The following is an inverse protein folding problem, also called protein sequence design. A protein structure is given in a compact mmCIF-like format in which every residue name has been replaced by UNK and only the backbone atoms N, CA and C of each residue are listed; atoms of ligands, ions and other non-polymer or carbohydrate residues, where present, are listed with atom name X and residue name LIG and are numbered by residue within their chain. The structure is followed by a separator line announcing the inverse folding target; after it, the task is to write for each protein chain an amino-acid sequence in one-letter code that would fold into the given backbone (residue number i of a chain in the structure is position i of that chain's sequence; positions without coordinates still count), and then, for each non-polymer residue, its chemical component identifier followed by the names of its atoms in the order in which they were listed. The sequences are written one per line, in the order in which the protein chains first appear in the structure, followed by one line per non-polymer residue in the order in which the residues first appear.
data_IF_427097044487
#
_entry.id   IF_427097044487
#
_cell.length_a   1.000
_cell.length_b   1.000
_cell.length_c   1.000
_cell.angle_alpha   90.00
_cell.angle_beta   90.00
_cell.angle_gamma   90.00
#
_symmetry.space_group_name_H-M   'P 1'
#
loop_
_entity.id
_entity.type
_entity.pdbx_description
1 polymer ?
#
# COMPACT_ATOMS: atom_id res chain seq x y z
N UNK A 1 25.18 -54.15 46.21
CA UNK A 1 25.57 -53.51 46.81
C UNK A 1 26.23 -52.62 45.65
N UNK A 2 26.40 -50.91 45.90
CA UNK A 2 27.25 -50.33 45.49
C UNK A 2 27.37 -50.33 43.54
N UNK A 3 27.41 -49.13 43.01
CA UNK A 3 27.69 -47.95 43.33
C UNK A 3 28.02 -47.35 41.71
N UNK A 4 27.77 -46.14 41.81
CA UNK A 4 28.25 -45.07 40.83
C UNK A 4 29.23 -45.28 39.65
N UNK A 5 29.00 -44.35 38.39
CA UNK A 5 28.56 -43.24 37.70
C UNK A 5 29.74 -42.88 36.90
N UNK A 6 29.23 -42.25 35.92
CA UNK A 6 29.09 -40.92 34.95
C UNK A 6 28.76 -40.54 34.13
N UNK A 7 29.09 -38.66 34.15
CA UNK A 7 28.12 -38.02 33.29
C UNK A 7 29.05 -37.32 32.12
N UNK A 8 27.58 -36.76 30.74
CA UNK A 8 27.69 -35.93 30.27
C UNK A 8 27.00 -35.29 29.46
N UNK A 9 25.11 -35.51 29.02
CA UNK A 9 24.89 -34.49 27.92
C UNK A 9 25.78 -33.36 27.72
N UNK A 10 26.16 -33.09 26.07
CA UNK A 10 26.10 -31.91 25.83
C UNK A 10 24.92 -31.74 24.57
N UNK A 11 24.53 -30.37 25.21
CA UNK A 11 23.27 -29.55 24.32
C UNK A 11 24.17 -28.90 23.37
N UNK A 12 23.32 -29.40 21.89
CA UNK A 12 23.58 -28.79 20.80
C UNK A 12 21.89 -28.18 20.19
N UNK A 13 21.56 -27.83 20.32
CA UNK A 13 20.33 -26.90 19.48
C UNK A 13 20.95 -25.88 18.64
N UNK A 14 19.99 -26.61 17.54
CA UNK A 14 20.60 -25.40 16.31
C UNK A 14 18.79 -25.36 15.75
N UNK A 15 18.63 -23.93 15.98
CA UNK A 15 17.46 -23.68 15.43
C UNK A 15 17.50 -23.57 13.77
N UNK A 16 17.08 -24.27 13.14
CA UNK A 16 16.50 -23.49 11.50
C UNK A 16 16.09 -22.34 11.33
N UNK A 17 16.25 -21.36 11.38
CA UNK A 17 15.62 -19.92 10.67
C UNK A 17 14.79 -20.28 9.08
N UNK A 18 13.86 -20.97 9.32
CA UNK A 18 12.98 -20.88 7.49
C UNK A 18 13.10 -19.84 7.06
N UNK A 19 14.22 -19.31 6.25
CA UNK A 19 14.17 -17.90 5.37
C UNK A 19 13.18 -18.04 4.19
N UNK A 20 12.11 -17.83 4.32
CA UNK A 20 10.93 -17.59 3.26
C UNK A 20 11.90 -17.08 2.10
N UNK A 21 12.30 -17.49 1.01
CA UNK A 21 12.96 -17.06 -0.12
C UNK A 21 11.36 -16.56 -1.34
N UNK A 22 11.28 -15.40 -1.31
CA UNK A 22 10.22 -14.67 -2.13
C UNK A 22 10.67 -14.72 -3.51
N UNK A 23 10.43 -15.40 -4.29
CA UNK A 23 10.12 -15.52 -6.01
C UNK A 23 9.48 -15.70 -6.71
N UNK A 24 8.53 -14.44 -7.09
CA UNK A 24 7.99 -14.11 -8.30
C UNK A 24 7.75 -13.10 -9.09
N UNK A 25 8.55 -13.29 -9.97
CA UNK A 25 8.25 -12.55 -11.51
C UNK A 25 8.48 -10.60 -12.13
N UNK A 26 9.54 -10.43 -12.06
CA UNK A 26 9.55 -9.19 -12.87
C UNK A 26 9.43 -8.14 -11.84
N UNK A 27 11.20 -8.04 -11.00
CA UNK A 27 11.20 -6.90 -10.79
C UNK A 27 13.43 -7.30 -10.79
N UNK A 28 13.22 -6.86 -12.05
CA UNK A 28 14.97 -7.50 -11.96
C UNK A 28 15.65 -6.37 -10.72
N UNK A 29 16.53 -6.88 -10.01
CA UNK A 29 17.55 -6.26 -9.06
C UNK A 29 16.95 -5.42 -7.58
N UNK A 30 15.96 -6.16 -6.94
CA UNK A 30 15.28 -5.35 -5.68
C UNK A 30 14.60 -3.83 -5.64
N UNK A 31 14.51 -3.65 -6.98
CA UNK A 31 13.72 -2.52 -7.22
C UNK A 31 13.02 -2.14 -8.13
N UNK A 32 11.75 -1.92 -8.28
CA UNK A 32 10.80 -1.01 -9.03
C UNK A 32 10.28 0.19 -9.55
N UNK A 33 10.50 -0.20 -10.74
CA UNK A 33 10.00 1.75 -11.21
C UNK A 33 8.56 1.76 -11.50
N UNK A 34 8.25 3.14 -10.96
CA UNK A 34 6.86 3.32 -10.48
C UNK A 34 6.21 3.62 -12.34
N UNK A 35 4.61 2.51 -12.62
CA UNK A 35 4.54 2.87 -13.56
C UNK A 35 2.99 3.94 -13.27
N UNK A 36 2.43 4.47 -14.40
CA UNK A 36 1.14 5.10 -14.77
C UNK A 36 0.03 4.39 -13.71
N UNK A 37 -0.31 5.24 -12.65
CA UNK A 37 -1.59 5.12 -11.98
C UNK A 37 -0.75 4.27 -10.79
N UNK A 38 0.14 3.81 -10.56
CA UNK A 38 0.56 3.27 -8.86
C UNK A 38 0.91 4.56 -7.76
N UNK A 39 0.25 3.65 -6.36
CA UNK A 39 0.20 4.49 -5.75
C UNK A 39 1.71 4.20 -4.91
N UNK A 40 2.27 4.14 -3.48
CA UNK A 40 3.57 3.55 -2.32
C UNK A 40 2.68 2.61 -2.59
N UNK A 41 1.11 2.77 -1.76
CA UNK A 41 0.37 1.39 -1.15
C UNK A 41 0.14 0.24 -1.97
N UNK A 42 -0.11 0.69 -3.60
CA UNK A 42 -0.33 -0.08 -4.71
C UNK A 42 0.85 -1.22 -4.50
N UNK A 43 1.96 -0.58 -4.68
CA UNK A 43 3.29 -1.06 -4.97
C UNK A 43 3.51 -1.74 -3.94
N UNK A 44 3.43 -1.22 -2.50
CA UNK A 44 3.66 -2.01 -1.60
C UNK A 44 2.85 -3.54 -1.09
N UNK A 45 1.61 -3.12 -1.49
CA UNK A 45 0.74 -4.34 -1.57
C UNK A 45 1.08 -5.44 -2.67
N UNK A 46 1.73 -5.47 -4.19
CA UNK A 46 1.88 -6.54 -4.74
C UNK A 46 3.35 -6.60 -4.14
N UNK A 47 4.04 -6.26 -3.11
CA UNK A 47 5.64 -6.68 -3.11
C UNK A 47 5.04 -7.58 -1.55
N UNK A 48 3.95 -7.35 -1.05
CA UNK A 48 4.62 -8.34 0.23
C UNK A 48 4.70 -7.20 1.33
N UNK A 49 4.94 -5.96 0.96
CA UNK A 49 5.71 -5.24 2.24
C UNK A 49 4.84 -3.92 2.83
N UNK A 50 5.39 -3.65 3.52
CA UNK A 50 4.80 -1.99 4.27
C UNK A 50 5.28 -0.87 4.10
N UNK A 51 3.80 -0.44 3.46
CA UNK A 51 4.18 1.09 2.37
C UNK A 51 5.14 1.87 3.12
N UNK A 52 5.17 1.68 4.67
CA UNK A 52 6.27 2.68 5.72
C UNK A 52 7.44 2.37 5.54
N UNK A 53 7.71 0.88 5.20
CA UNK A 53 8.96 0.43 5.27
C UNK A 53 9.85 1.13 3.91
N UNK A 54 8.45 0.57 2.77
CA UNK A 54 9.24 0.79 1.48
C UNK A 54 9.37 2.52 1.41
N UNK A 55 9.02 3.25 2.06
CA UNK A 55 8.76 4.86 2.38
C UNK A 55 10.27 5.17 2.74
N UNK A 56 10.39 4.82 3.96
CA UNK A 56 11.51 4.63 4.69
C UNK A 56 13.41 4.41 3.73
N UNK A 57 12.98 3.27 3.65
CA UNK A 57 14.17 2.64 2.56
C UNK A 57 14.47 3.58 0.79
N UNK A 58 13.22 4.39 0.77
CA UNK A 58 13.25 5.13 0.04
C UNK A 58 13.78 6.56 0.10
N UNK A 59 13.52 6.89 1.62
CA UNK A 59 13.80 8.64 2.00
C UNK A 59 12.00 8.98 1.33
N UNK A 60 11.07 8.20 1.54
CA UNK A 60 9.82 9.43 0.82
C UNK A 60 9.10 9.53 1.99
N UNK A 61 8.72 10.85 2.42
CA UNK A 61 7.91 11.65 3.29
C UNK A 61 6.75 11.37 2.98
N UNK A 62 5.89 11.31 3.93
CA UNK A 62 3.83 11.48 3.55
C UNK A 62 4.26 13.42 3.25
N UNK A 63 3.22 12.81 2.36
CA UNK A 63 1.86 12.42 1.98
C UNK A 63 2.32 11.50 0.78
N UNK A 64 3.50 10.47 0.93
CA UNK A 64 4.34 9.41 -0.08
C UNK A 64 3.76 9.69 -1.40
N UNK A 65 4.05 10.49 -2.24
CA UNK A 65 3.93 11.20 -3.94
C UNK A 65 5.01 10.45 -4.44
N UNK A 66 4.79 9.53 -5.27
CA UNK A 66 5.52 8.91 -6.14
C UNK A 66 5.67 9.63 -7.40
N UNK A 67 6.08 9.40 -8.74
CA UNK A 67 6.64 9.82 -9.78
C UNK A 67 6.30 8.33 -10.95
N UNK A 68 6.16 8.79 -11.79
CA UNK A 68 5.99 7.73 -13.10
C UNK A 68 7.61 7.57 -13.53
N UNK A 69 8.23 6.66 -13.21
CA UNK A 69 9.43 6.17 -14.19
C UNK A 69 10.37 6.55 -12.88
N UNK A 70 10.12 6.77 -11.30
CA UNK A 70 10.97 7.22 -10.30
C UNK A 70 11.18 5.13 -9.77
N UNK A 71 12.64 5.15 -9.58
CA UNK A 71 13.08 4.00 -9.58
C UNK A 71 12.73 3.71 -7.84
N UNK A 72 12.25 2.98 -7.03
CA UNK A 72 11.86 2.42 -5.59
C UNK A 72 12.84 1.52 -5.29
N UNK A 73 13.60 1.41 -4.36
CA UNK A 73 14.34 0.25 -3.48
C UNK A 73 12.76 -0.48 -2.94
N UNK A 74 13.06 -1.34 -3.09
CA UNK A 74 12.17 -3.14 -2.89
C UNK A 74 12.76 -3.76 -1.25
N UNK A 75 14.00 -3.73 -0.98
CA UNK A 75 14.40 -4.44 0.02
C UNK A 75 15.43 -3.10 0.87
N UNK A 76 15.59 -3.60 2.62
CA UNK A 76 16.15 -2.74 3.46
C UNK A 76 17.43 -2.92 2.44
N UNK A 77 17.56 -1.04 3.39
CA UNK A 77 19.21 -0.63 2.62
C UNK A 77 20.63 -1.49 3.55
N UNK A 78 21.42 -1.92 2.84
CA UNK A 78 22.29 -2.71 3.75
C UNK A 78 22.60 -4.09 3.46
N UNK A 79 21.10 -4.17 3.03
CA UNK A 79 21.05 -5.93 2.87
C UNK A 79 21.34 -5.89 1.22
N UNK A 80 22.81 -6.27 0.98
CA UNK A 80 23.22 -6.44 -0.59
C UNK A 80 22.08 -7.94 -0.91
N UNK A 81 21.70 -7.66 -2.37
CA UNK A 81 20.55 -8.82 -2.66
C UNK A 81 21.78 -9.40 -3.49
N UNK A 82 21.91 -10.63 -2.68
CA UNK A 82 22.97 -11.46 -3.48
C UNK A 82 23.16 -11.47 -4.96
N UNK A 83 23.73 -10.55 -5.29
CA UNK A 83 24.27 -10.77 -7.05
C UNK A 83 24.34 -9.67 -7.59
N UNK A 84 25.74 -9.32 -8.11
CA UNK A 84 26.59 -8.66 -8.45
C UNK A 84 27.32 -7.42 -7.56
N UNK A 85 28.83 -7.99 -7.21
CA UNK A 85 29.87 -7.48 -7.03
C UNK A 85 30.41 -5.95 -8.09
N UNK A 86 29.74 -4.81 -7.82
CA UNK A 86 30.12 -3.94 -8.48
C UNK A 86 31.28 -3.06 -7.50
N UNK A 87 32.44 -2.77 -8.19
CA UNK A 87 33.69 -2.54 -6.97
C UNK A 87 33.36 -0.93 -6.98
N UNK A 88 33.84 0.19 -5.96
CA UNK A 88 33.41 0.87 -5.81
C UNK A 88 33.69 2.57 -6.34
N UNK A 89 33.14 2.72 -7.54
CA UNK A 89 33.25 4.28 -7.80
C UNK A 89 33.27 5.62 -6.67
N UNK A 90 34.21 6.58 -6.70
CA UNK A 90 34.45 7.34 -5.94
C UNK A 90 33.55 8.52 -6.17
N UNK A 91 33.44 9.06 -5.19
CA UNK A 91 32.87 10.64 -5.00
C UNK A 91 33.54 11.67 -5.83
N UNK A 92 32.89 11.95 -6.70
CA UNK A 92 33.18 13.35 -7.38
C UNK A 92 32.42 14.30 -7.33
N UNK A 93 32.37 15.53 -6.79
CA UNK A 93 32.28 16.84 -6.54
C UNK A 93 31.25 17.55 -7.70
N UNK A 94 30.50 18.17 -7.25
CA UNK A 94 29.53 19.45 -8.23
C UNK A 94 30.87 20.72 -8.30
N UNK A 95 30.73 21.21 -9.84
CA UNK A 95 30.68 22.68 -9.89
C UNK A 95 29.64 22.73 -9.76
N UNK A 96 29.51 24.28 -9.20
CA UNK A 96 28.90 25.69 -9.04
C UNK A 96 29.75 26.21 -9.89
N UNK A 97 29.86 27.34 -10.31
CA UNK A 97 29.45 28.63 -10.44
C UNK A 97 28.66 29.53 -11.79
N UNK A 98 27.84 30.66 -12.22
CA UNK A 98 27.96 31.76 -11.60
C UNK A 98 26.69 32.50 -11.63
N UNK A 99 26.46 33.71 -11.20
CA UNK A 99 25.80 34.97 -11.12
C UNK A 99 26.46 36.06 -12.47
N UNK A 100 25.14 36.22 -12.75
CA UNK A 100 25.28 37.61 -13.04
C UNK A 100 24.49 38.86 -13.07
N UNK A 101 24.94 40.00 -12.91
CA UNK A 101 24.11 40.96 -12.20
C UNK A 101 23.33 41.97 -13.45
N UNK A 102 21.92 42.69 -12.60
CA UNK A 102 21.62 43.67 -12.68
C UNK A 102 21.25 44.40 -14.54
N UNK A 103 20.37 45.07 -14.68
CA UNK A 103 18.85 46.38 -13.89
C UNK A 103 18.41 46.42 -14.50
N UNK A 104 17.36 47.06 -14.41
CA UNK A 104 16.73 48.19 -14.68
C UNK A 104 14.85 48.49 -14.59
N UNK A 105 13.93 48.78 -13.24
CA UNK A 105 12.69 49.20 -13.88
C UNK A 105 13.25 50.81 -13.27
N UNK A 106 11.76 51.76 -13.48
CA UNK A 106 10.77 51.67 -14.46
C UNK A 106 10.99 53.75 -14.96
N UNK A 107 9.98 54.05 -15.41
CA UNK A 107 9.17 55.07 -14.19
C UNK A 107 7.82 54.38 -14.50
N UNK A 108 6.67 54.56 -13.64
CA UNK A 108 5.07 54.58 -13.65
C UNK A 108 4.72 55.78 -14.10
N UNK A 109 3.31 55.70 -14.70
CA UNK A 109 2.22 56.52 -14.58
C UNK A 109 1.04 56.10 -13.95
N UNK A 110 0.11 56.23 -13.26
CA UNK A 110 -1.13 55.97 -12.38
C UNK A 110 -2.19 56.23 -13.38
N UNK A 111 -3.05 55.46 -13.42
CA UNK A 111 -4.76 55.57 -13.56
C UNK A 111 -5.91 54.34 -12.63
N UNK A 112 -6.16 54.69 -11.62
CA UNK A 112 -7.06 53.93 -10.70
C UNK A 112 -8.52 53.84 -11.62
N UNK A 113 -9.42 53.00 -11.47
CA UNK A 113 -10.45 52.87 -11.10
C UNK A 113 -10.98 51.45 -11.24
N UNK A 114 -10.78 50.92 -9.45
CA UNK A 114 -12.15 50.36 -8.98
C UNK A 114 -12.45 49.24 -9.78
N UNK A 115 -12.29 47.57 -9.13
CA UNK A 115 -13.04 46.44 -8.48
C UNK A 115 -12.35 46.04 -8.22
N UNK A 116 -13.10 45.45 -6.58
CA UNK A 116 -12.92 44.34 -4.99
C UNK A 116 -12.02 43.59 -5.67
N UNK A 117 -10.87 43.05 -4.66
CA UNK A 117 -10.62 41.91 -4.68
C UNK A 117 -11.21 40.82 -4.19
N UNK A 118 -11.67 40.13 -5.22
CA UNK A 118 -11.48 38.68 -4.81
C UNK A 118 -10.56 37.92 -4.00
N UNK A 119 -10.15 37.49 -2.90
CA UNK A 119 -9.59 37.11 -2.51
C UNK A 119 -9.07 35.48 -3.26
N UNK A 120 -8.55 35.39 -4.43
CA UNK A 120 -7.56 34.44 -5.07
C UNK A 120 -7.37 33.39 -4.13
N UNK A 121 -7.68 32.37 -3.23
CA UNK A 121 -7.53 31.92 -2.14
C UNK A 121 -6.25 30.78 -2.98
N UNK A 122 -5.61 30.88 -2.35
CA UNK A 122 -4.41 30.33 -2.48
C UNK A 122 -4.55 28.77 -2.75
N UNK A 123 -3.53 28.17 -4.20
CA UNK A 123 -3.99 26.92 -4.45
C UNK A 123 -3.91 26.22 -2.79
N UNK A 124 -4.43 25.01 -2.65
CA UNK A 124 -4.90 24.38 -1.80
C UNK A 124 -3.38 23.52 -1.79
N UNK A 125 -2.81 24.28 -0.55
CA UNK A 125 -1.21 23.62 0.18
C UNK A 125 -1.97 22.02 0.01
N UNK A 126 -1.24 20.76 -0.11
CA UNK A 126 -1.54 19.75 0.18
C UNK A 126 -1.48 19.42 1.54
N UNK A 127 -2.46 19.62 2.27
CA UNK A 127 -2.62 19.27 3.50
C UNK A 127 -2.15 18.54 4.33
N UNK A 128 -1.18 18.15 5.25
CA UNK A 128 -0.64 17.79 6.23
C UNK A 128 -1.72 17.08 6.34
N UNK A 129 -1.74 15.68 6.19
CA UNK A 129 -2.25 14.68 6.42
C UNK A 129 -2.80 14.89 7.20
N UNK A 130 -4.78 15.04 7.13
CA UNK A 130 -5.58 14.83 7.99
C UNK A 130 -5.55 13.67 8.46
N UNK A 131 -5.40 13.20 9.84
CA UNK A 131 -4.77 12.01 10.96
C UNK A 131 -6.47 11.52 10.62
N UNK A 132 -6.09 10.12 10.40
CA UNK A 132 -7.31 9.25 10.08
C UNK A 132 -7.43 9.73 12.10
N UNK A 133 -8.63 9.94 12.22
CA UNK A 133 -8.62 10.27 13.89
C UNK A 133 -8.91 8.64 14.33
N UNK A 134 -8.05 8.74 15.38
CA UNK A 134 -7.86 7.30 16.10
C UNK A 134 -9.20 6.78 16.82
N UNK A 135 -9.94 6.31 15.85
CA UNK A 135 -11.25 5.87 15.96
C UNK A 135 -11.20 4.62 16.17
N UNK A 136 -12.14 4.10 17.43
CA UNK A 136 -11.84 2.32 18.21
C UNK A 136 -12.43 2.16 16.51
N UNK A 137 -11.59 0.93 15.96
CA UNK A 137 -11.83 0.47 14.89
C UNK A 137 -13.07 -0.44 14.72
N UNK A 138 -14.01 -0.64 14.06
CA UNK A 138 -15.08 -1.05 14.03
C UNK A 138 -15.35 -1.95 12.41
N UNK A 139 -15.46 -3.05 12.58
CA UNK A 139 -15.33 -4.02 11.22
C UNK A 139 -16.99 -4.20 10.94
N UNK A 140 -17.34 -4.14 9.88
CA UNK A 140 -18.42 -4.74 9.09
C UNK A 140 -17.85 -5.83 7.55
N UNK A 141 -18.94 -6.91 7.81
CA UNK A 141 -18.84 -7.61 6.77
C UNK A 141 -19.11 -6.35 5.60
N UNK A 142 -17.84 -6.27 4.39
CA UNK A 142 -17.53 -6.39 2.91
C UNK A 142 -18.79 -6.29 1.88
N UNK A 143 -19.09 -7.64 1.69
CA UNK A 143 -20.45 -8.12 1.30
C UNK A 143 -20.98 -9.08 1.38
N UNK A 144 -22.37 -9.11 0.90
CA UNK A 144 -23.24 -10.46 1.65
C UNK A 144 -22.85 -11.89 0.81
N UNK A 145 -22.86 -13.14 1.55
CA UNK A 145 -22.64 -14.10 0.46
C UNK A 145 -22.07 -15.29 1.33
N UNK A 146 -21.76 -16.45 0.68
CA UNK A 146 -20.80 -17.19 1.30
C UNK A 146 -19.37 -17.04 1.16
N UNK A 147 -18.96 -16.99 2.57
CA UNK A 147 -17.02 -17.22 2.60
C UNK A 147 -17.03 -19.13 1.56
N UNK A 148 -16.18 -18.98 0.23
CA UNK A 148 -16.00 -19.82 -0.86
C UNK A 148 -14.46 -20.12 -0.78
N UNK A 149 -13.77 -19.19 -0.04
CA UNK A 149 -11.82 -19.80 0.15
C UNK A 149 -11.76 -18.37 1.25
N UNK A 150 -11.01 -19.44 2.36
CA UNK A 150 -10.25 -18.45 3.56
C UNK A 150 -9.13 -18.40 3.39
N UNK A 151 -8.29 -17.35 4.15
CA UNK A 151 -7.10 -16.98 4.59
C UNK A 151 -6.26 -18.38 4.63
N UNK A 152 -5.17 -17.98 4.65
CA UNK A 152 -3.72 -19.45 4.77
C UNK A 152 -2.39 -18.71 4.54
N UNK A 153 -2.06 -18.42 5.83
CA UNK A 153 -0.95 -17.50 6.36
C UNK A 153 0.44 -18.40 5.16
N UNK A 154 1.14 -17.37 4.26
CA UNK A 154 2.35 -17.72 3.71
C UNK A 154 1.82 -18.53 2.10
N UNK A 155 0.51 -18.49 1.87
CA UNK A 155 0.24 -18.94 0.69
C UNK A 155 -0.01 -18.08 -0.22
N UNK A 156 0.52 -17.88 -1.44
CA UNK A 156 0.19 -17.01 -2.38
C UNK A 156 -1.16 -17.23 -3.16
N UNK A 157 -2.09 -15.94 -3.22
CA UNK A 157 -3.32 -16.07 -3.71
C UNK A 157 -4.36 -16.42 -2.31
N UNK A 158 -4.14 -16.92 -1.25
CA UNK A 158 -4.64 -16.61 0.52
C UNK A 158 -4.49 -15.95 1.46
N UNK A 159 -4.49 -14.85 0.74
CA UNK A 159 -3.74 -13.44 1.61
C UNK A 159 -5.04 -13.02 2.44
N UNK A 160 -6.38 -13.27 2.05
CA UNK A 160 -7.39 -12.53 2.57
C UNK A 160 -9.31 -13.97 2.55
N UNK A 161 -9.97 -13.77 2.44
CA UNK A 161 -11.22 -14.67 1.69
C UNK A 161 -11.76 -14.06 0.63
N UNK A 162 -12.50 -14.64 0.22
CA UNK A 162 -13.25 -14.61 -0.69
C UNK A 162 -14.71 -14.73 -0.29
N UNK A 163 -15.72 -13.82 -0.93
CA UNK A 163 -17.16 -13.78 -0.25
C UNK A 163 -17.58 -14.17 -1.70
N UNK A 164 -18.25 -15.15 -2.27
CA UNK A 164 -19.21 -15.23 -3.27
C UNK A 164 -19.86 -14.65 -3.70
N UNK A 165 -21.19 -13.82 -4.37
CA UNK A 165 -21.83 -13.18 -5.11
C UNK A 165 -22.47 -12.99 -6.42
N UNK A 166 -23.22 -12.03 -6.92
CA UNK A 166 -23.58 -11.57 -7.93
C UNK A 166 -22.50 -10.61 -8.82
N UNK A 167 -23.37 -10.49 -10.15
CA UNK A 167 -22.33 -9.68 -11.17
C UNK A 167 -23.12 -8.24 -10.42
N UNK A 168 -22.64 -7.55 -10.11
CA UNK A 168 -23.27 -5.80 -9.79
C UNK A 168 -23.31 -5.66 -8.34
N UNK A 169 -23.59 -6.88 -7.41
CA UNK A 169 -23.56 -6.74 -6.35
C UNK A 169 -23.02 -5.98 -4.94
N UNK A 170 -23.24 -5.14 -4.31
CA UNK A 170 -22.53 -3.98 -3.57
C UNK A 170 -21.20 -4.31 -2.49
N UNK A 171 -20.44 -3.74 -2.95
CA UNK A 171 -19.23 -4.03 -2.30
C UNK A 171 -19.18 -2.78 -1.33
N UNK A 172 -18.94 -2.93 0.01
CA UNK A 172 -18.77 -1.82 0.92
C UNK A 172 -17.61 -1.89 2.22
N UNK A 173 -17.19 -0.73 2.15
CA UNK A 173 -16.19 -0.53 3.02
C UNK A 173 -16.52 -0.90 4.03
N UNK A 174 -15.51 -2.05 4.43
CA UNK A 174 -15.79 -2.84 5.88
C UNK A 174 -15.69 -1.54 7.00
N UNK A 175 -14.53 -0.55 6.98
CA UNK A 175 -14.46 0.39 8.26
C UNK A 175 -14.66 1.93 7.65
N UNK A 176 -14.87 2.41 8.31
CA UNK A 176 -14.23 4.20 8.10
C UNK A 176 -12.53 3.95 7.34
N UNK A 177 -12.10 4.89 6.60
CA UNK A 177 -11.24 5.17 6.69
C UNK A 177 -11.22 6.09 4.74
N UNK A 178 -9.35 6.09 4.34
CA UNK A 178 -9.46 7.13 3.08
C UNK A 178 -8.95 5.79 1.95
N UNK A 179 -9.40 6.17 0.82
CA UNK A 179 -8.84 5.36 -0.43
C UNK A 179 -7.44 5.98 -0.82
N UNK A 180 -6.45 4.93 -0.83
CA UNK A 180 -5.11 4.95 -1.43
C UNK A 180 -4.66 4.14 -2.49
N UNK A 181 -5.49 4.02 -3.08
CA UNK A 181 -5.46 3.14 -4.00
C UNK A 181 -6.73 2.93 -4.63
N UNK A 182 -7.16 3.21 -6.07
CA UNK A 182 -8.31 2.72 -6.60
C UNK A 182 -8.23 2.65 -8.08
N UNK A 183 -8.01 1.44 -8.88
CA UNK A 183 -7.56 1.14 -10.32
C UNK A 183 -7.54 -0.02 -10.34
N UNK A 184 -7.10 -0.33 -11.85
CA UNK A 184 -6.81 -1.46 -12.11
C UNK A 184 -5.55 -2.35 -12.48
N UNK A 185 -4.27 -1.17 -12.08
CA UNK A 185 -2.91 -1.77 -12.07
C UNK A 185 -2.28 -2.86 -11.48
N UNK A 186 -2.79 -3.92 -10.66
CA UNK A 186 -2.67 -4.65 -10.08
C UNK A 186 -3.23 -5.75 -10.69
N UNK A 187 -3.02 -6.35 -11.98
CA UNK A 187 -3.53 -7.30 -13.09
C UNK A 187 -4.09 -8.86 -12.14
N UNK A 188 -3.11 -9.10 -11.61
CA UNK A 188 -3.94 -10.55 -10.76
C UNK A 188 -5.60 -9.75 -9.80
N UNK A 189 -5.56 -8.95 -9.05
CA UNK A 189 -6.46 -8.25 -8.41
C UNK A 189 -7.66 -7.86 -9.14
N UNK A 190 -7.36 -7.42 -10.49
CA UNK A 190 -7.97 -6.62 -11.34
C UNK A 190 -8.41 -5.33 -10.99
N UNK A 191 -9.76 -4.76 -10.91
CA UNK A 191 -10.24 -3.25 -10.12
C UNK A 191 -10.86 -3.52 -9.13
N UNK A 192 -9.37 -3.15 -8.42
CA UNK A 192 -9.16 -3.35 -6.56
C UNK A 192 -8.98 -1.52 -6.07
N UNK A 193 -9.91 -1.30 -5.29
CA UNK A 193 -9.30 -0.68 -4.09
C UNK A 193 -8.56 -0.75 -2.66
N UNK A 194 -7.88 0.02 -2.70
CA UNK A 194 -6.97 -0.38 -1.57
C UNK A 194 -7.54 0.90 0.14
N UNK A 195 -8.36 1.00 0.97
CA UNK A 195 -8.42 1.64 2.47
C UNK A 195 -7.70 1.47 3.13
N UNK A 196 -6.88 2.62 3.67
CA UNK A 196 -6.45 2.93 4.78
C UNK A 196 -7.22 2.93 5.97
N UNK A 197 -7.35 2.61 7.39
CA UNK A 197 -7.91 2.88 8.06
C UNK A 197 -7.49 3.59 9.16
N UNK A 198 -6.23 3.22 9.36
CA UNK A 198 -5.67 3.89 10.24
C UNK A 198 -4.23 3.45 9.77
N UNK A 199 -3.06 4.04 10.88
CA UNK A 199 -1.51 3.82 10.54
C UNK A 199 -1.61 2.19 10.43
N UNK A 200 -2.04 1.25 11.53
CA UNK A 200 -1.75 -0.04 11.38
C UNK A 200 -2.39 -0.96 10.27
N UNK A 201 -3.64 -0.53 9.92
CA UNK A 201 -4.44 -1.52 9.12
C UNK A 201 -4.47 -0.82 7.60
N UNK A 202 -4.70 -1.38 6.98
CA UNK A 202 -5.42 -1.54 5.38
C UNK A 202 -6.40 -2.65 4.84
N UNK A 203 -7.28 -2.07 4.31
CA UNK A 203 -8.00 -2.95 3.67
C UNK A 203 -7.60 -2.89 2.03
N UNK A 204 -8.17 -4.19 1.35
CA UNK A 204 -8.18 -4.72 -0.41
C UNK A 204 -10.02 -4.85 -0.73
N UNK A 205 -10.00 -4.48 -1.84
CA UNK A 205 -11.58 -5.31 -1.99
C UNK A 205 -11.50 -5.25 -3.87
N UNK A 206 -11.06 -6.87 -4.20
CA UNK A 206 -10.58 -6.74 -5.93
C UNK A 206 -11.52 -7.46 -6.23
N UNK A 207 -11.64 -7.71 -7.55
CA UNK A 207 -12.20 -8.05 -8.50
C UNK A 207 -13.30 -7.79 -9.17
N UNK A 208 -13.46 -6.09 -8.34
CA UNK A 208 -14.73 -5.28 -9.07
C UNK A 208 -15.04 -5.33 -10.38
N UNK A 209 -16.75 -5.09 -11.00
CA UNK A 209 -16.28 -4.55 -12.21
C UNK A 209 -16.85 -3.37 -12.27
N UNK A 210 -17.09 -2.32 -11.32
CA UNK A 210 -17.09 -0.97 -11.09
C UNK A 210 -16.44 -0.29 -9.92
N UNK A 211 -15.65 0.71 -9.75
CA UNK A 211 -15.21 1.18 -8.20
C UNK A 211 -16.01 2.87 -8.72
N UNK A 212 -16.66 2.81 -7.46
CA UNK A 212 -17.29 4.20 -7.17
C UNK A 212 -16.78 4.69 -6.34
N UNK A 213 -15.62 5.07 -6.07
CA UNK A 213 -14.72 5.77 -5.18
C UNK A 213 -13.41 6.33 -6.13
N UNK A 214 -12.75 7.09 -5.63
CA UNK A 214 -11.41 7.86 -6.35
C UNK A 214 -10.17 7.41 -5.22
N UNK A 215 -9.05 8.02 -5.72
CA UNK A 215 -7.60 7.78 -4.54
C UNK A 215 -8.63 9.14 -4.28
N UNK A 216 -7.96 9.06 -2.54
CA UNK A 216 -8.19 10.24 -1.52
C UNK A 216 -9.58 10.39 -0.70
N UNK A 217 -10.59 9.66 -1.71
CA UNK A 217 -11.45 10.07 -0.77
C UNK A 217 -11.91 9.05 0.64
N UNK A 218 -12.20 9.65 1.40
CA UNK A 218 -13.07 9.18 2.67
C UNK A 218 -14.31 8.33 2.40
N UNK A 219 -14.28 7.39 3.04
CA UNK A 219 -15.02 6.31 3.47
C UNK A 219 -15.71 6.19 4.69
N UNK A 220 -16.99 6.02 4.97
CA UNK A 220 -17.73 5.88 5.78
C UNK A 220 -17.93 3.87 5.96
N UNK A 221 -17.63 2.86 7.04
CA UNK A 221 -17.82 2.21 7.46
C UNK A 221 -19.76 1.70 6.46
N UNK A 222 -19.69 0.61 6.04
CA UNK A 222 -20.72 0.05 4.89
C UNK A 222 -21.22 1.17 4.16
N UNK A 223 -20.54 1.92 3.44
CA UNK A 223 -20.62 3.25 2.56
C UNK A 223 -20.55 1.73 0.99
N UNK A 224 -21.25 1.90 0.05
CA UNK A 224 -21.05 1.13 -1.19
C UNK A 224 -19.59 1.91 -1.73
N UNK A 225 -18.62 1.21 -2.31
CA UNK A 225 -17.51 1.75 -2.45
C UNK A 225 -17.24 0.91 -4.19
N UNK A 226 -17.92 0.10 -4.09
CA UNK A 226 -17.73 -0.92 -5.75
C UNK A 226 -18.68 -1.54 -5.85
N UNK A 227 -19.14 -2.36 -6.87
CA UNK A 227 -19.35 -3.31 -7.66
C UNK A 227 -18.76 -4.61 -7.74
N UNK A 228 -19.67 -5.79 -7.32
CA UNK A 228 -18.68 -7.33 -7.65
C UNK A 228 -19.26 -7.73 -8.76
N UNK A 229 -17.75 -8.23 -9.35
CA UNK A 229 -17.26 -8.45 -10.53
C UNK A 229 -16.78 -10.05 -10.39
N UNK A 230 -15.78 -10.10 -11.80
CA UNK A 230 -14.67 -11.10 -12.20
C UNK A 230 -13.53 -10.47 -12.89
N UNK A 231 -13.17 -9.37 -12.04
CA UNK A 231 -12.12 -8.91 -13.15
C UNK A 231 -10.69 -9.04 -12.63
N UNK A 232 -10.03 -9.02 -13.78
CA UNK A 232 -8.19 -9.42 -13.57
C UNK A 232 -8.27 -11.06 -13.59
N UNK A 233 -7.38 -11.17 -13.20
CA UNK A 233 -6.96 -12.65 -13.23
C UNK A 233 -6.80 -13.88 -12.38
N UNK A 234 -6.90 -13.00 -10.80
CA UNK A 234 -7.06 -13.62 -9.83
C UNK A 234 -8.71 -14.29 -9.58
N UNK A 235 -9.68 -14.05 -10.66
CA UNK A 235 -10.60 -14.57 -10.07
C UNK A 235 -11.39 -15.32 -11.81
N UNK A 236 -11.62 -16.90 -11.23
CA UNK A 236 -12.81 -17.38 -12.11
C UNK A 236 -14.09 -17.63 -12.10
N UNK A 237 -14.12 -16.61 -11.27
CA UNK A 237 -16.01 -16.41 -11.12
C UNK A 237 -16.06 -15.58 -10.39
N UNK A 238 -17.64 -14.66 -10.34
CA UNK A 238 -17.98 -13.95 -9.83
C UNK A 238 -17.58 -13.88 -8.27
N UNK A 239 -17.20 -12.70 -7.81
CA UNK A 239 -16.29 -13.14 -5.83
C UNK A 239 -16.00 -11.59 -5.81
N UNK A 240 -15.87 -11.39 -4.63
CA UNK A 240 -14.95 -10.59 -3.64
C UNK A 240 -13.68 -11.15 -2.90
N UNK A 241 -12.96 -10.67 -3.55
CA UNK A 241 -11.74 -11.04 -2.62
C UNK A 241 -11.55 -10.02 -1.77
N UNK A 242 -11.67 -10.31 -0.12
CA UNK A 242 -11.18 -9.17 0.57
C UNK A 242 -9.63 -9.60 1.79
N UNK A 243 -9.08 -8.81 1.89
CA UNK A 243 -7.78 -9.09 2.28
C UNK A 243 -7.73 -8.19 3.62
N UNK A 244 -7.45 -8.44 4.46
CA UNK A 244 -6.88 -7.05 5.94
C UNK A 244 -4.97 -7.14 5.94
N UNK A 245 -4.22 -6.28 5.62
CA UNK A 245 -2.91 -5.98 6.05
C UNK A 245 -2.80 -5.39 7.52
N UNK A 246 -2.37 -6.34 8.53
CA UNK A 246 -1.90 -5.04 9.52
C UNK A 246 -0.09 -5.27 9.83
N UNK A 247 0.22 -4.00 9.51
CA UNK A 247 2.10 -3.48 9.61
C UNK A 247 2.40 -4.36 8.08
N UNK A 248 1.68 -4.16 7.04
CA UNK A 248 2.39 -4.74 5.73
C UNK A 248 1.99 -6.13 5.38
N UNK A 249 1.75 -6.96 6.35
CA UNK A 249 1.52 -8.54 6.44
C UNK A 249 -0.11 -8.76 6.10
N UNK A 250 -0.56 -9.76 5.64
CA UNK A 250 -1.76 -10.06 5.78
C UNK A 250 -2.07 -10.93 6.52
N UNK A 251 -3.07 -10.62 7.44
CA UNK A 251 -4.18 -11.29 8.43
C UNK A 251 -5.23 -11.57 8.14
N UNK A 252 -5.81 -12.74 8.79
CA UNK A 252 -7.13 -13.57 8.57
C UNK A 252 -8.57 -12.70 9.15
N UNK A 253 -9.00 -11.88 8.09
CA UNK A 253 -10.20 -11.29 7.90
C UNK A 253 -10.97 -11.60 8.79
N UNK A 254 -11.38 -13.15 8.89
CA UNK A 254 -11.98 -13.51 9.88
C UNK A 254 -12.03 -13.29 11.08
N UNK A 255 -11.17 -12.96 11.47
CA UNK A 255 -10.39 -12.49 12.99
C UNK A 255 -11.04 -11.20 13.60
N UNK A 256 -11.51 -10.73 12.31
CA UNK A 256 -11.48 -8.86 12.55
C UNK A 256 -13.27 -9.06 12.22
N UNK A 257 -14.06 -9.45 11.73
CA UNK A 257 -15.14 -9.47 11.45
C UNK A 257 -16.59 -9.58 12.38
N UNK A 258 -17.49 -9.16 12.47
CA UNK A 258 -18.32 -9.68 13.30
C UNK A 258 -18.93 -10.95 13.22
N UNK A 259 -18.92 -11.90 14.26
CA UNK A 259 -19.83 -13.12 14.24
C UNK A 259 -21.03 -13.23 13.98
N UNK A 260 -21.46 -13.51 12.80
CA UNK A 260 -22.71 -13.53 11.69
C UNK A 260 -22.88 -12.37 10.66
N UNK A 261 -23.17 -12.71 9.41
CA UNK A 261 -23.34 -12.13 8.19
C UNK A 261 -25.11 -11.63 8.71
N UNK A 262 -24.98 -10.02 8.85
CA UNK A 262 -26.33 -9.61 9.02
C UNK A 262 -26.68 -9.07 7.68
#
# INVERSE_FOLDING_TARGET
MSGTGWARSLNRALGAAAGVLFLAACGTLGYHEVKKGETLYSISWRYGADYRELARWNGIQPPYIIHEGQRLRLTPPGVRSSGEAGKPVARQAAPRPRQQPGNAQPPAAAASAAASPRTAGRPPQPRPEEAIPNRKLSWAWPARGKVIRTFSAGETGKQGIDIEGRAGSPVRAAAFGRVVYSGSGLRHYGNLIIIKHNARYLSAYAHNRKLLVAEGAVVEKGQKIAEMGRSGTGADRVMLHFEIRADGKPVDPLSFLPAGKS
#
